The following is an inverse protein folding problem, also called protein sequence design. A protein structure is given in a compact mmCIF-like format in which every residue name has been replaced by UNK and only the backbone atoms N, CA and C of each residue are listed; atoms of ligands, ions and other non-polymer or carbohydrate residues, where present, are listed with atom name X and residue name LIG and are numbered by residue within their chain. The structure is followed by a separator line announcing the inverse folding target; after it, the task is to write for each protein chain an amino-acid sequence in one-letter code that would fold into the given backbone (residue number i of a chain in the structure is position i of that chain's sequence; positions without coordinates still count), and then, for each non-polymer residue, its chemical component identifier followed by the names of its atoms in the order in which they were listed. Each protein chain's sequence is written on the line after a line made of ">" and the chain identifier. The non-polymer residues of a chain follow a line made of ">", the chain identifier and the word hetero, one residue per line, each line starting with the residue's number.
data_IF_724441930620
#
_entry.id   IF_724441930620
#
_cell.length_a   1.000
_cell.length_b   1.000
_cell.length_c   1.000
_cell.angle_alpha   90.00
_cell.angle_beta   90.00
_cell.angle_gamma   90.00
#
_symmetry.space_group_name_H-M   'P 1'
#
loop_
_entity.id
_entity.type
_entity.pdbx_description
1 polymer ?
#
# COMPACT_ATOMS: atom_id res chain seq x y z
N UNK A 1 -6.34 18.88 -16.71
CA UNK A 1 -6.50 20.07 -15.32
C UNK A 1 -5.42 20.48 -15.12
N UNK A 2 -5.57 21.70 -14.53
CA UNK A 2 -3.88 22.15 -14.14
C UNK A 2 -3.37 21.33 -13.05
N UNK A 3 -1.78 21.90 -13.00
CA UNK A 3 -0.97 20.95 -12.12
C UNK A 3 -1.48 20.93 -11.02
N UNK A 4 -1.60 22.02 -10.53
CA UNK A 4 -1.90 22.42 -8.83
C UNK A 4 -3.15 21.60 -8.35
N UNK A 5 -4.49 21.38 -9.33
CA UNK A 5 -5.35 20.00 -9.23
C UNK A 5 -5.21 18.94 -9.17
N UNK A 6 -4.29 18.61 -10.38
CA UNK A 6 -3.72 17.47 -10.32
C UNK A 6 -2.82 16.83 -8.79
N UNK A 7 -1.88 17.34 -8.11
CA UNK A 7 -1.42 17.30 -7.13
C UNK A 7 -2.32 17.09 -5.86
N UNK A 8 -3.41 17.85 -5.97
CA UNK A 8 -4.30 18.03 -5.01
C UNK A 8 -5.20 17.14 -4.89
N UNK A 9 -5.33 16.22 -6.23
CA UNK A 9 -6.61 15.14 -6.27
C UNK A 9 -5.32 13.77 -5.57
N UNK A 10 -3.69 13.67 -6.13
CA UNK A 10 -2.98 13.00 -6.19
C UNK A 10 -3.29 12.93 -3.87
N UNK A 11 -2.42 13.56 -3.88
CA UNK A 11 -3.00 13.98 -2.40
C UNK A 11 -4.08 13.12 -1.52
N UNK A 12 -5.49 13.44 -1.87
CA UNK A 12 -6.35 13.05 -1.41
C UNK A 12 -6.40 11.75 -1.79
N UNK A 13 -6.43 11.35 -3.03
CA UNK A 13 -6.03 9.96 -3.10
C UNK A 13 -5.10 9.10 -2.07
N UNK A 14 -3.92 9.30 -1.85
CA UNK A 14 -2.93 8.94 -1.09
C UNK A 14 -3.51 8.61 0.20
N UNK A 15 -4.18 9.93 0.63
CA UNK A 15 -4.66 10.02 2.19
C UNK A 15 -5.46 8.98 2.07
N UNK A 16 -6.61 9.00 1.10
CA UNK A 16 -7.88 8.01 1.34
C UNK A 16 -7.27 6.63 1.11
N UNK A 17 -6.20 6.31 0.43
CA UNK A 17 -5.49 5.02 0.57
C UNK A 17 -4.59 4.37 1.44
N UNK A 18 -4.96 5.59 3.12
CA UNK A 18 -4.57 4.98 3.76
C UNK A 18 -5.05 3.99 4.89
N UNK A 19 -6.54 3.96 4.45
CA UNK A 19 -7.55 3.31 5.01
C UNK A 19 -7.31 1.82 4.58
N UNK A 20 -7.29 1.00 5.80
CA UNK A 20 -6.46 -0.88 5.59
C UNK A 20 -8.22 -1.77 5.41
N UNK A 21 -7.85 -2.24 4.43
CA UNK A 21 -9.14 -3.43 4.54
C UNK A 21 -8.53 -4.61 5.19
N UNK A 22 -9.56 -5.55 5.58
CA UNK A 22 -9.34 -6.43 5.94
C UNK A 22 -9.47 -8.00 5.01
N UNK A 23 -8.55 -8.53 4.28
CA UNK A 23 -9.16 -9.98 3.85
C UNK A 23 -9.72 -10.52 3.96
N UNK A 24 -9.22 -11.33 5.31
CA UNK A 24 -9.62 -12.84 5.94
C UNK A 24 -11.39 -12.49 5.73
N UNK A 25 -11.85 -13.88 5.71
CA UNK A 25 -13.12 -14.88 5.63
C UNK A 25 -13.84 -14.07 6.35
N UNK A 26 -14.57 -13.13 5.85
CA UNK A 26 -15.20 -11.83 6.25
C UNK A 26 -15.22 -11.72 7.37
N UNK A 27 -14.86 -10.49 7.71
CA UNK A 27 -15.00 -9.37 9.06
C UNK A 27 -16.36 -9.47 9.64
N UNK A 28 -16.53 -10.28 10.57
CA UNK A 28 -18.07 -10.58 11.44
C UNK A 28 -18.32 -9.45 11.52
N UNK A 29 -18.09 -8.23 11.49
CA UNK A 29 -18.44 -6.87 11.83
C UNK A 29 -18.79 -5.90 11.10
N UNK A 30 -18.49 -6.58 9.25
CA UNK A 30 -19.17 -5.68 8.68
C UNK A 30 -20.53 -6.38 8.34
N UNK A 31 -21.18 -5.58 8.47
CA UNK A 31 -22.96 -5.81 8.45
C UNK A 31 -23.25 -5.87 6.46
N UNK A 32 -22.48 -5.45 5.12
CA UNK A 32 -22.69 -5.35 4.47
C UNK A 32 -21.65 -5.62 3.42
N UNK A 33 -21.42 -7.09 3.21
CA UNK A 33 -20.28 -7.08 2.20
C UNK A 33 -20.25 -6.45 0.68
N UNK A 34 -21.46 -6.16 0.40
CA UNK A 34 -21.50 -5.60 -1.07
C UNK A 34 -20.44 -4.56 -1.08
N UNK A 35 -20.98 -3.56 -0.04
CA UNK A 35 -20.58 -2.66 0.50
C UNK A 35 -18.43 -2.32 0.53
N UNK A 36 -18.19 -3.57 1.36
CA UNK A 36 -16.86 -3.46 1.76
C UNK A 36 -15.96 -4.36 0.34
N UNK A 37 -16.69 -5.18 -0.68
CA UNK A 37 -16.29 -5.67 -1.55
C UNK A 37 -15.97 -3.98 -3.01
N UNK A 38 -17.14 -3.33 -3.09
CA UNK A 38 -16.88 -2.35 -3.33
C UNK A 38 -16.08 -1.18 -3.46
N UNK A 39 -15.97 -0.93 -1.82
CA UNK A 39 -14.48 -0.03 -1.42
C UNK A 39 -13.40 -0.58 -1.37
N UNK A 40 -13.30 -1.99 -1.51
CA UNK A 40 -11.81 -3.33 -2.07
C UNK A 40 -11.41 -2.78 -3.17
N UNK A 41 -12.35 -2.57 -4.37
CA UNK A 41 -12.37 -2.48 -5.64
C UNK A 41 -12.07 -0.83 -5.78
N UNK A 42 -12.97 -0.19 -5.27
CA UNK A 42 -12.32 1.67 -5.26
C UNK A 42 -11.01 1.89 -4.89
N UNK A 43 -10.55 1.52 -3.58
CA UNK A 43 -9.16 1.33 -3.49
C UNK A 43 -7.71 0.77 -4.19
N UNK A 44 -8.55 -0.35 -4.62
CA UNK A 44 -7.87 -0.71 -5.86
C UNK A 44 -7.21 0.30 -6.74
N UNK A 45 -8.64 1.08 -7.41
CA UNK A 45 -8.28 1.65 -8.71
C UNK A 45 -7.35 3.06 -8.03
N UNK A 46 -8.35 3.44 -7.12
CA UNK A 46 -7.19 4.78 -6.78
C UNK A 46 -5.95 4.19 -6.87
N UNK A 47 -5.38 3.50 -5.68
CA UNK A 47 -4.02 2.79 -6.33
C UNK A 47 -3.20 2.97 -7.68
N UNK A 48 -4.29 2.35 -8.36
CA UNK A 48 -3.52 2.11 -10.15
C UNK A 48 -3.40 3.11 -10.63
N UNK A 49 -4.44 4.39 -10.20
CA UNK A 49 -4.71 5.59 -11.11
C UNK A 49 -3.13 6.45 -10.12
N UNK A 50 -2.87 6.46 -8.83
CA UNK A 50 -1.76 6.96 -8.26
C UNK A 50 -0.46 6.44 -8.98
N UNK A 51 -0.33 5.16 -9.33
CA UNK A 51 0.39 4.60 -9.76
C UNK A 51 0.93 5.30 -11.49
N UNK A 52 -0.02 5.24 -12.04
CA UNK A 52 0.19 5.84 -13.01
C UNK A 52 0.32 7.03 -13.19
N UNK A 53 0.08 7.47 -12.39
CA UNK A 53 0.29 9.22 -12.71
C UNK A 53 1.79 9.83 -12.23
N UNK A 54 1.83 8.67 -10.53
CA UNK A 54 3.38 8.86 -10.74
C UNK A 54 4.54 8.26 -11.98
N UNK A 55 4.03 7.64 -12.68
CA UNK A 55 5.05 6.87 -13.61
C UNK A 55 4.78 7.72 -14.96
N UNK A 56 4.02 8.86 -15.03
CA UNK A 56 3.89 9.70 -15.64
C UNK A 56 4.37 11.30 -15.57
N UNK A 57 4.81 11.37 -14.59
CA UNK A 57 4.86 12.61 -14.26
C UNK A 57 6.32 12.48 -13.14
N UNK A 58 7.00 12.93 -13.44
CA UNK A 58 8.64 13.35 -13.11
C UNK A 58 8.25 14.73 -11.68
N UNK A 59 8.13 15.61 -12.27
CA UNK A 59 7.33 17.05 -11.70
C UNK A 59 6.40 16.86 -10.04
N UNK A 60 5.54 15.61 -10.25
CA UNK A 60 4.60 15.13 -8.86
C UNK A 60 5.33 15.63 -7.61
N UNK A 61 6.64 15.58 -7.30
CA UNK A 61 7.37 15.54 -6.05
C UNK A 61 7.19 17.18 -5.55
N UNK A 62 6.64 17.24 -4.45
CA UNK A 62 6.72 18.13 -3.29
C UNK A 62 7.20 17.38 -2.03
N UNK A 63 7.37 17.92 -0.72
CA UNK A 63 7.36 17.64 0.52
C UNK A 63 6.29 16.80 1.09
N UNK A 64 5.28 17.69 0.60
CA UNK A 64 3.42 17.36 1.42
C UNK A 64 2.97 15.45 0.51
N UNK A 65 3.86 15.64 -0.71
CA UNK A 65 3.59 14.19 -1.67
C UNK A 65 4.29 13.04 -0.84
N UNK A 66 5.68 13.83 -0.99
CA UNK A 66 6.50 12.48 -0.05
C UNK A 66 5.99 12.34 1.46
N UNK A 67 5.49 13.33 2.24
CA UNK A 67 4.97 12.83 3.72
C UNK A 67 3.82 11.69 3.20
N UNK A 68 2.59 12.22 2.35
CA UNK A 68 1.78 11.58 2.00
C UNK A 68 1.82 10.16 1.43
N UNK A 69 3.07 9.64 0.75
CA UNK A 69 3.60 8.52 0.30
C UNK A 69 4.65 7.48 1.38
N UNK A 70 4.90 8.11 2.44
CA UNK A 70 5.34 7.21 3.40
C UNK A 70 4.04 6.79 3.94
N UNK A 71 3.41 7.69 4.28
CA UNK A 71 1.89 7.49 5.45
C UNK A 71 1.56 6.40 4.69
N UNK A 72 1.06 6.26 3.66
CA UNK A 72 0.37 5.21 2.40
C UNK A 72 1.23 4.01 2.77
N UNK A 73 2.29 3.94 2.31
CA UNK A 73 2.90 3.14 2.88
C UNK A 73 3.43 2.15 3.43
N UNK A 74 3.62 3.27 5.24
CA UNK A 74 3.38 2.48 6.43
C UNK A 74 2.15 1.97 6.83
N UNK A 75 1.09 2.70 6.25
CA UNK A 75 -0.39 2.08 6.67
C UNK A 75 -0.45 0.86 6.40
N UNK A 76 0.11 0.51 5.28
CA UNK A 76 -0.29 -0.67 4.34
C UNK A 76 0.19 -1.89 4.74
N UNK A 77 1.97 -1.43 4.98
CA UNK A 77 2.57 -2.70 4.88
C UNK A 77 2.89 -2.85 6.42
N UNK A 78 2.93 -2.08 7.30
CA UNK A 78 3.10 -2.48 8.53
C UNK A 78 1.95 -2.86 9.15
N UNK A 79 1.91 -4.13 9.44
CA UNK A 79 0.51 -4.93 9.63
C UNK A 79 1.37 -6.60 10.29
N UNK A 80 0.77 -7.20 11.55
CA UNK A 80 0.96 -7.86 11.77
C UNK A 80 0.77 -8.84 10.77
N UNK A 81 1.67 -10.24 10.36
CA UNK A 81 1.72 -10.97 9.50
C UNK A 81 0.63 -12.16 10.44
N UNK A 82 -0.24 -12.87 9.36
CA UNK A 82 -1.32 -13.98 10.08
C UNK A 82 -0.30 -15.37 10.64
N UNK A 83 -0.56 -15.80 11.80
CA UNK A 83 -0.05 -16.43 12.70
C UNK A 83 0.18 -18.02 10.96
N UNK A 84 1.83 -18.23 11.30
CA UNK A 84 1.66 -19.20 10.32
C UNK A 84 0.80 -20.33 11.07
N UNK A 85 -0.02 -21.08 10.52
CA UNK A 85 -0.52 -22.18 10.73
C UNK A 85 0.38 -23.24 10.96
N UNK A 86 1.48 -23.89 11.84
CA UNK A 86 2.34 -25.00 12.08
C UNK A 86 2.04 -25.78 12.27
N UNK A 87 0.76 -26.74 11.18
CA UNK A 87 0.23 -28.03 11.27
C UNK A 87 1.04 -29.10 12.27
N UNK A 88 0.38 -29.47 13.53
CA UNK A 88 1.72 -30.45 13.85
C UNK A 88 2.05 -31.85 13.23
N UNK A 89 0.95 -32.00 12.47
CA UNK A 89 1.34 -32.89 11.67
C UNK A 89 2.15 -32.98 10.45
N UNK A 90 1.81 -31.77 9.49
CA UNK A 90 2.88 -30.88 8.85
C UNK A 90 4.52 -30.91 9.31
N UNK A 91 4.71 -31.76 10.37
CA UNK A 91 6.47 -31.72 10.85
C UNK A 91 6.87 -32.96 10.19
N UNK A 92 5.89 -33.67 8.97
CA UNK A 92 6.75 -34.82 8.72
C UNK A 92 6.46 -34.68 7.07
N UNK A 93 6.18 -33.93 6.13
CA UNK A 93 5.73 -33.39 5.32
C UNK A 93 6.59 -32.43 4.85
N UNK A 94 7.75 -32.59 4.37
CA UNK A 94 8.94 -31.49 4.04
C UNK A 94 8.89 -30.59 2.69
N UNK A 95 7.76 -31.49 2.06
CA UNK A 95 7.59 -30.87 0.46
C UNK A 95 6.67 -29.88 0.13
N UNK A 96 5.80 -29.86 1.09
CA UNK A 96 4.70 -28.95 0.88
C UNK A 96 4.75 -27.93 1.76
N UNK A 97 5.32 -26.65 1.74
CA UNK A 97 4.97 -25.10 2.14
C UNK A 97 3.77 -24.61 1.21
N UNK A 98 2.55 -25.50 1.25
CA UNK A 98 1.67 -24.50 0.87
C UNK A 98 1.81 -23.11 1.07
N UNK A 99 1.97 -22.43 0.32
CA UNK A 99 2.25 -20.91 -0.37
C UNK A 99 0.99 -20.30 -0.33
N UNK A 100 0.81 -19.48 1.59
CA UNK A 100 -0.47 -19.21 2.05
C UNK A 100 -0.33 -17.62 1.51
N UNK A 101 -1.47 -17.45 -0.02
CA UNK A 101 -1.59 -16.49 -0.86
C UNK A 101 -1.73 -15.41 0.25
N UNK A 102 -1.43 -14.25 0.12
CA UNK A 102 -2.13 -13.04 1.29
C UNK A 102 -2.90 -12.65 0.55
N UNK A 103 -4.56 -12.63 0.92
CA UNK A 103 -5.36 -11.88 0.16
C UNK A 103 -5.38 -10.41 0.06
N UNK A 104 -4.62 -9.74 0.66
CA UNK A 104 -4.67 -8.72 0.58
C UNK A 104 -3.64 -8.04 -0.39
N UNK A 105 -2.64 -8.95 -1.47
CA UNK A 105 -1.71 -8.64 -2.17
C UNK A 105 -2.25 -7.79 -3.18
N UNK A 106 -3.25 -7.96 -3.92
CA UNK A 106 -3.63 -7.16 -4.88
C UNK A 106 -3.72 -5.42 -4.53
N UNK A 107 -3.87 -5.38 -3.01
CA UNK A 107 -3.71 -3.86 -2.99
C UNK A 107 -2.25 -3.67 -2.43
N UNK A 108 -1.12 -4.94 -1.87
CA UNK A 108 -0.14 -4.29 -1.56
C UNK A 108 0.79 -4.81 -2.56
N UNK A 109 0.60 -5.58 -3.70
CA UNK A 109 1.75 -5.03 -4.61
C UNK A 109 1.88 -3.93 -5.37
N UNK A 110 0.31 -2.88 -5.66
CA UNK A 110 0.54 -1.89 -5.83
C UNK A 110 0.87 -0.80 -4.86
N UNK A 111 0.86 -1.05 -3.92
CA UNK A 111 1.52 -0.14 -2.66
C UNK A 111 3.01 -0.55 -2.80
N UNK A 112 3.56 -1.50 -2.88
CA UNK A 112 4.85 -2.04 -2.81
C UNK A 112 5.65 -1.25 -3.95
N UNK A 113 4.93 -1.43 -5.21
CA UNK A 113 5.27 -0.23 -6.63
C UNK A 113 5.59 0.72 -6.26
N UNK A 114 4.14 1.37 -5.93
CA UNK A 114 4.50 2.88 -5.46
C UNK A 114 5.96 3.65 -4.93
N UNK A 115 5.82 2.68 -3.97
CA UNK A 115 6.70 2.74 -2.99
C UNK A 115 8.47 2.71 -3.42
N UNK A 116 8.69 1.72 -4.24
CA UNK A 116 9.86 1.48 -5.28
C UNK A 116 10.14 2.92 -6.40
N UNK A 117 9.33 2.94 -6.65
CA UNK A 117 9.22 4.30 -8.00
C UNK A 117 9.03 5.38 -7.29
N UNK A 118 8.66 5.67 -6.07
CA UNK A 118 8.76 6.91 -5.16
C UNK A 118 10.95 7.03 -4.99
N UNK A 119 11.38 5.71 -4.32
CA UNK A 119 12.30 5.34 -3.89
C UNK A 119 13.95 5.81 -5.23
N UNK A 120 13.42 5.16 -6.03
CA UNK A 120 13.60 5.41 -7.43
C UNK A 120 14.13 6.56 -8.51
N UNK A 121 13.19 7.06 -8.02
CA UNK A 121 13.08 8.40 -8.54
C UNK A 121 14.14 9.51 -8.58
N UNK A 122 14.80 9.80 -9.67
CA UNK A 122 15.93 10.60 -9.85
C UNK A 122 15.49 11.98 -9.15
N UNK A 123 14.48 12.45 -9.08
CA UNK A 123 14.32 13.76 -8.35
C UNK A 123 14.12 13.46 -7.15
N UNK A 124 13.61 12.84 -6.09
CA UNK A 124 13.75 12.71 -4.95
C UNK A 124 15.23 12.31 -4.37
N UNK A 125 15.33 13.56 -3.50
CA UNK A 125 16.76 13.90 -3.07
C UNK A 125 17.08 13.27 -1.53
N UNK A 126 17.91 12.03 -1.60
CA UNK A 126 17.77 11.34 -0.42
C UNK A 126 18.08 11.85 1.28
N UNK A 127 18.76 13.08 1.10
CA UNK A 127 18.77 14.24 2.36
C UNK A 127 16.84 14.33 2.81
N UNK A 128 15.88 14.61 1.84
CA UNK A 128 14.90 15.28 2.06
C UNK A 128 13.74 13.64 2.13
N UNK A 129 14.43 12.41 1.82
CA UNK A 129 14.02 10.98 2.16
C UNK A 129 13.68 11.04 4.00
N UNK A 130 14.78 11.57 4.64
CA UNK A 130 15.09 11.00 5.69
C UNK A 130 14.14 11.87 6.70
N UNK A 131 13.80 12.86 6.68
CA UNK A 131 12.74 13.20 7.31
C UNK A 131 11.17 12.77 7.33
N UNK A 132 11.29 11.76 6.70
CA UNK A 132 10.21 11.06 6.39
C UNK A 132 9.97 9.54 6.58
N UNK A 133 11.57 8.85 6.19
CA UNK A 133 12.17 7.61 6.10
C UNK A 133 13.26 7.83 7.54
N UNK A 134 12.99 7.52 8.85
CA UNK A 134 13.33 7.27 9.73
C UNK A 134 13.84 6.07 10.51
N UNK A 135 14.53 6.02 11.49
CA UNK A 135 14.92 4.47 11.52
C UNK A 135 13.73 4.20 12.58
N UNK A 136 12.67 3.89 12.32
CA UNK A 136 11.42 3.65 13.26
C UNK A 136 10.40 2.88 11.85
N UNK A 137 11.13 3.93 10.95
CA UNK A 137 10.33 3.03 9.76
C UNK A 137 10.99 2.31 9.29
N UNK A 138 12.09 1.70 9.52
CA UNK A 138 12.88 0.83 9.31
C UNK A 138 12.87 -0.31 10.33
N UNK A 139 12.36 -0.27 11.31
CA UNK A 139 12.60 -1.26 12.31
C UNK A 139 11.49 -2.09 12.17
#
# INVERSE_FOLDING_TARGET
>A
TPFADQQLVLRLKLRACCVVFYFGDGNPRLRDKRRDFQEKLAKRQALLDILAYINQAWNYYDDQVAADIVAMTAANIFRTLPPRVKNPMALFDLEEEEAVLDQSWPHLQTVYEIFFRFIVCPIVEPRSLKKHIDNKFIS
#
